data_IF_196335897781
#
_entry.id   IF_196335897781
#
_cell.length_a   1.000
_cell.length_b   1.000
_cell.length_c   1.000
_cell.angle_alpha   90.00
_cell.angle_beta   90.00
_cell.angle_gamma   90.00
#
_symmetry.space_group_name_H-M   'P 1'
#
loop_
_entity.id
_entity.type
_entity.pdbx_description
1 polymer ?
#
# COMPACT_ATOMS: atom_id res chain seq x y z
N UNK A 1 -58.59 -39.19 -52.29
CA UNK A 1 -56.71 -39.30 -52.73
C UNK A 1 -57.02 -37.78 -52.92
N UNK A 2 -55.97 -37.23 -52.10
CA UNK A 2 -55.31 -36.08 -52.09
C UNK A 2 -54.13 -35.73 -50.81
N UNK A 3 -53.10 -35.55 -50.87
CA UNK A 3 -52.17 -36.15 -49.81
C UNK A 3 -51.60 -34.51 -49.48
N UNK A 4 -51.42 -34.12 -48.13
CA UNK A 4 -51.49 -33.06 -47.35
C UNK A 4 -49.73 -32.78 -47.26
N UNK A 5 -48.61 -32.12 -47.73
CA UNK A 5 -47.21 -32.54 -47.90
C UNK A 5 -46.77 -31.49 -46.34
N UNK A 6 -46.68 -32.22 -45.47
CA UNK A 6 -45.70 -31.45 -44.31
C UNK A 6 -44.75 -31.12 -44.79
N UNK A 7 -44.45 -29.62 -44.58
CA UNK A 7 -43.03 -29.19 -44.34
C UNK A 7 -42.42 -29.49 -42.60
N UNK A 8 -41.50 -29.96 -42.96
CA UNK A 8 -41.27 -29.73 -41.48
C UNK A 8 -40.35 -28.63 -41.35
N UNK A 9 -40.05 -28.31 -39.69
CA UNK A 9 -39.35 -27.08 -39.69
C UNK A 9 -37.79 -27.15 -39.68
N UNK A 10 -37.19 -26.12 -40.33
CA UNK A 10 -35.79 -25.94 -41.15
C UNK A 10 -34.83 -25.81 -39.54
N UNK A 11 -34.28 -26.76 -39.62
CA UNK A 11 -32.93 -26.73 -38.27
C UNK A 11 -32.05 -25.92 -38.56
N UNK A 12 -32.30 -24.51 -38.29
CA UNK A 12 -31.40 -23.81 -38.31
C UNK A 12 -29.72 -24.53 -37.79
N UNK A 13 -28.96 -24.57 -38.49
CA UNK A 13 -27.83 -25.05 -38.37
C UNK A 13 -26.81 -24.12 -37.22
N UNK A 14 -26.50 -24.60 -36.07
CA UNK A 14 -25.69 -23.93 -35.33
C UNK A 14 -24.82 -23.25 -36.01
N UNK A 15 -24.56 -21.88 -35.96
CA UNK A 15 -23.52 -21.32 -36.32
C UNK A 15 -22.21 -21.81 -35.36
N UNK A 16 -20.83 -22.33 -35.96
CA UNK A 16 -20.14 -22.44 -35.30
C UNK A 16 -19.24 -21.56 -34.78
N UNK A 17 -19.76 -21.21 -33.42
CA UNK A 17 -18.99 -20.00 -32.75
C UNK A 17 -17.61 -20.63 -32.49
N UNK A 18 -16.83 -19.79 -34.00
CA UNK A 18 -15.37 -20.05 -33.36
C UNK A 18 -14.93 -18.95 -32.20
N UNK A 19 -14.93 -19.94 -31.33
CA UNK A 19 -13.92 -19.56 -30.01
C UNK A 19 -12.30 -19.15 -29.92
N UNK A 20 -12.34 -17.81 -30.81
CA UNK A 20 -10.32 -17.88 -30.76
C UNK A 20 -10.17 -17.75 -29.24
N UNK A 21 -9.06 -18.93 -28.66
CA UNK A 21 -8.91 -19.09 -27.12
C UNK A 21 -7.91 -17.56 -27.44
N UNK A 22 -7.56 -17.58 -25.90
CA UNK A 22 -7.14 -16.36 -25.27
C UNK A 22 -5.55 -16.25 -26.12
N UNK A 23 -5.57 -15.56 -26.65
CA UNK A 23 -4.10 -15.06 -27.14
C UNK A 23 -2.78 -15.27 -26.27
N UNK A 24 -3.41 -15.51 -24.71
CA UNK A 24 -2.44 -14.82 -23.67
C UNK A 24 -2.01 -16.43 -23.21
N UNK A 25 -0.63 -16.49 -23.14
CA UNK A 25 0.03 -17.56 -22.41
C UNK A 25 -0.21 -17.85 -20.66
N UNK A 26 -0.19 -18.23 -19.71
CA UNK A 26 -0.11 -18.50 -18.31
C UNK A 26 1.20 -19.60 -18.06
N UNK A 27 1.51 -19.67 -16.85
CA UNK A 27 2.17 -20.44 -16.17
C UNK A 27 1.08 -21.82 -15.94
N UNK A 28 1.34 -23.00 -15.66
CA UNK A 28 0.71 -23.94 -14.90
C UNK A 28 0.71 -23.53 -13.51
N UNK A 29 -0.27 -23.76 -12.41
CA UNK A 29 -0.97 -23.69 -11.14
C UNK A 29 0.59 -24.48 -10.08
N UNK A 30 0.58 -25.24 -10.46
CA UNK A 30 2.11 -26.12 -9.63
C UNK A 30 3.35 -24.98 -9.89
N UNK A 31 3.53 -24.66 -10.72
CA UNK A 31 4.77 -23.42 -10.87
C UNK A 31 4.67 -22.31 -10.05
N UNK A 32 3.55 -21.73 -9.64
CA UNK A 32 3.14 -20.83 -9.02
C UNK A 32 3.42 -21.58 -7.76
N UNK A 33 2.71 -22.40 -6.98
CA UNK A 33 3.16 -22.96 -6.01
C UNK A 33 4.70 -22.88 -5.36
N UNK A 34 4.86 -24.11 -6.21
CA UNK A 34 6.48 -23.82 -6.21
C UNK A 34 6.93 -23.07 -6.14
N UNK A 35 7.09 -22.07 -6.58
CA UNK A 35 7.89 -20.85 -6.88
C UNK A 35 7.45 -19.94 -5.59
N UNK A 36 5.94 -20.00 -5.01
CA UNK A 36 5.80 -19.29 -3.79
C UNK A 36 6.30 -19.88 -2.59
N UNK A 37 6.55 -21.48 -2.49
CA UNK A 37 7.18 -22.09 -1.47
C UNK A 37 8.81 -21.67 -1.38
N UNK A 38 9.26 -21.72 -2.40
CA UNK A 38 10.83 -21.38 -2.19
C UNK A 38 11.06 -19.98 -2.57
N UNK A 39 10.25 -18.72 -2.96
CA UNK A 39 10.55 -17.51 -3.41
C UNK A 39 10.81 -16.57 -2.09
N UNK A 40 11.62 -15.89 -1.97
CA UNK A 40 11.85 -14.57 -1.03
C UNK A 40 11.37 -13.24 -1.20
N UNK A 41 10.82 -13.03 -0.34
CA UNK A 41 9.97 -11.91 -0.10
C UNK A 41 10.21 -10.63 -1.10
N UNK A 42 10.10 -9.97 -2.25
CA UNK A 42 10.21 -8.87 -2.72
C UNK A 42 10.80 -9.48 -4.08
N UNK A 43 10.32 -10.86 -4.39
CA UNK A 43 10.83 -11.79 -6.01
C UNK A 43 9.85 -11.76 -6.53
N UNK A 44 9.89 -11.77 -8.22
CA UNK A 44 8.66 -11.46 -8.79
C UNK A 44 8.94 -12.81 -9.62
N UNK A 45 7.51 -12.88 -10.11
CA UNK A 45 7.40 -14.30 -10.72
C UNK A 45 6.21 -13.68 -12.29
N UNK A 46 6.59 -13.77 -13.49
CA UNK A 46 5.31 -13.46 -14.50
C UNK A 46 4.73 -14.79 -14.16
N UNK A 47 3.54 -14.77 -14.61
CA UNK A 47 2.59 -16.18 -14.20
C UNK A 47 1.53 -15.74 -15.94
N UNK A 48 1.40 -15.04 -16.16
CA UNK A 48 0.97 -14.94 -17.42
C UNK A 48 1.36 -13.07 -18.15
N UNK A 49 0.87 -14.00 -19.37
CA UNK A 49 1.47 -12.67 -20.73
C UNK A 49 0.51 -12.72 -21.55
N UNK A 50 0.42 -11.70 -22.22
CA UNK A 50 -0.51 -11.51 -23.40
C UNK A 50 -1.49 -10.81 -23.71
N UNK A 51 -2.13 -9.82 -24.74
CA UNK A 51 -2.93 -8.93 -24.87
C UNK A 51 -4.21 -9.17 -23.42
N UNK A 52 -4.30 -10.45 -23.00
CA UNK A 52 -5.55 -10.07 -22.12
C UNK A 52 -5.33 -11.13 -21.14
N UNK A 53 -5.77 -10.86 -19.78
CA UNK A 53 -6.00 -12.08 -18.77
C UNK A 53 -6.23 -13.19 -19.33
N UNK A 54 -5.50 -14.31 -18.87
CA UNK A 54 -6.94 -15.50 -19.43
C UNK A 54 -7.45 -16.18 -18.15
N UNK A 55 -8.45 -14.98 -17.45
CA UNK A 55 -9.11 -15.75 -16.25
C UNK A 55 -9.79 -16.83 -16.12
N UNK A 56 -9.82 -17.81 -16.79
CA UNK A 56 -9.96 -19.27 -16.78
C UNK A 56 -9.10 -20.32 -16.47
N UNK A 57 -8.25 -19.70 -16.49
CA UNK A 57 -6.36 -20.38 -15.90
C UNK A 57 -6.45 -20.40 -14.57
N UNK A 58 -6.15 -21.77 -14.22
CA UNK A 58 -6.54 -22.00 -12.81
C UNK A 58 -4.93 -21.09 -12.04
N UNK A 59 -4.07 -20.68 -12.62
CA UNK A 59 -2.95 -19.90 -11.91
C UNK A 59 -3.31 -18.88 -11.65
N UNK A 60 -4.28 -18.30 -12.82
CA UNK A 60 -5.39 -16.85 -12.21
C UNK A 60 -5.93 -16.98 -10.73
N UNK A 61 -6.54 -17.91 -11.06
CA UNK A 61 -7.69 -18.20 -9.71
C UNK A 61 -6.48 -18.19 -8.35
N UNK A 62 -5.40 -19.22 -8.16
CA UNK A 62 -4.63 -19.76 -7.74
C UNK A 62 -3.58 -18.22 -7.22
N UNK A 63 -3.63 -17.48 -7.96
CA UNK A 63 -2.86 -16.39 -7.79
C UNK A 63 -3.86 -15.58 -7.07
N UNK A 64 -5.08 -15.44 -7.27
CA UNK A 64 -6.22 -13.94 -6.36
C UNK A 64 -6.42 -14.98 -5.25
N UNK A 65 -5.86 -16.10 -5.16
CA UNK A 65 -6.66 -16.40 -3.70
C UNK A 65 -5.07 -16.30 -2.66
N UNK A 66 -3.70 -16.26 -3.54
CA UNK A 66 -2.68 -16.27 -2.85
C UNK A 66 -2.57 -14.88 -2.80
N UNK A 67 -3.05 -14.02 -2.98
CA UNK A 67 -3.39 -12.35 -3.14
C UNK A 67 -4.14 -12.37 -2.00
N UNK A 68 -5.42 -12.46 -1.68
CA UNK A 68 -6.20 -12.73 -0.46
C UNK A 68 -5.42 -12.95 0.34
N UNK A 69 -5.14 -13.83 0.73
CA UNK A 69 -4.30 -14.58 1.62
C UNK A 69 -3.11 -13.65 1.83
N UNK A 70 -2.67 -12.97 1.18
CA UNK A 70 -1.45 -11.76 1.47
C UNK A 70 -0.25 -12.21 1.51
N UNK A 71 0.07 -13.93 0.36
CA UNK A 71 1.32 -14.40 0.09
C UNK A 71 1.83 -13.60 -0.89
N UNK A 72 0.95 -13.49 -2.12
CA UNK A 72 1.58 -12.13 -3.26
C UNK A 72 0.74 -11.24 -2.82
N UNK A 73 1.55 -10.27 -3.85
CA UNK A 73 0.85 -8.73 -4.41
C UNK A 73 1.30 -8.96 -5.91
N UNK A 74 -0.18 -8.57 -6.86
CA UNK A 74 -0.60 -8.84 -8.07
C UNK A 74 0.00 -7.34 -8.46
N UNK A 75 0.46 -7.67 -9.75
CA UNK A 75 0.43 -6.59 -10.57
C UNK A 75 0.69 -6.70 -12.36
N UNK A 76 0.35 -5.63 -12.97
CA UNK A 76 0.49 -5.92 -14.60
C UNK A 76 0.94 -4.54 -15.28
N UNK A 77 2.52 -5.03 -16.24
CA UNK A 77 3.06 -4.23 -16.44
C UNK A 77 2.41 -4.03 -18.31
N UNK A 78 2.73 -3.21 -19.16
CA UNK A 78 2.52 -2.98 -20.54
C UNK A 78 3.74 -3.20 -21.11
N UNK A 79 3.63 -4.03 -21.90
CA UNK A 79 4.86 -4.77 -22.69
C UNK A 79 4.80 -4.27 -24.22
N UNK A 80 5.62 -4.51 -25.10
CA UNK A 80 5.37 -3.85 -26.51
C UNK A 80 4.71 -5.28 -27.00
N UNK A 81 4.19 -6.48 -26.56
CA UNK A 81 3.62 -7.54 -26.86
C UNK A 81 2.36 -7.70 -26.46
N UNK A 82 1.63 -6.47 -24.91
CA UNK A 82 0.73 -6.34 -24.57
C UNK A 82 0.40 -6.09 -22.93
N UNK A 83 0.43 -7.23 -22.19
CA UNK A 83 0.19 -7.08 -20.51
C UNK A 83 1.53 -8.08 -20.31
N UNK A 84 2.35 -8.20 -18.87
CA UNK A 84 2.56 -9.11 -17.85
C UNK A 84 2.05 -8.85 -16.76
N UNK A 85 1.15 -9.89 -16.40
CA UNK A 85 0.99 -9.96 -15.07
C UNK A 85 1.87 -11.36 -13.95
N UNK A 86 2.18 -10.21 -13.06
CA UNK A 86 3.78 -10.22 -12.22
C UNK A 86 2.97 -10.42 -10.55
N UNK A 87 3.35 -11.93 -10.20
CA UNK A 87 2.93 -11.77 -8.75
C UNK A 87 4.34 -11.42 -7.77
N UNK A 88 3.92 -10.78 -6.89
CA UNK A 88 5.41 -10.39 -6.11
C UNK A 88 4.92 -10.92 -4.95
N UNK A 89 6.02 -11.47 -4.16
CA UNK A 89 6.55 -12.26 -3.14
C UNK A 89 5.77 -11.43 -1.68
N UNK A 90 4.90 -11.31 -1.20
CA UNK A 90 5.14 -10.87 0.33
C UNK A 90 5.93 -11.09 1.35
N UNK A 91 6.34 -10.39 2.02
CA UNK A 91 7.04 -10.42 3.07
C UNK A 91 5.55 -10.93 4.05
N UNK A 92 6.01 -12.43 4.34
CA UNK A 92 4.43 -12.43 5.29
C UNK A 92 4.97 -11.94 6.65
N UNK A 93 4.45 -10.66 6.81
CA UNK A 93 4.47 -9.14 8.19
C UNK A 93 4.40 -8.14 7.41
N UNK A 94 3.28 -7.66 6.01
CA UNK A 94 2.58 -6.63 5.59
C UNK A 94 1.52 -6.47 4.96
N UNK A 95 0.81 -7.24 4.91
CA UNK A 95 -0.76 -6.93 4.78
C UNK A 95 -1.65 -6.13 4.99
N UNK A 96 -1.38 -6.94 6.90
CA UNK A 96 -2.24 -6.63 7.65
C UNK A 96 -1.43 -5.27 7.99
N UNK A 97 0.13 -4.86 7.99
CA UNK A 97 0.49 -3.69 8.14
C UNK A 97 0.42 -2.72 7.05
N UNK A 98 -0.34 -2.62 6.07
CA UNK A 98 -0.89 -1.68 5.39
C UNK A 98 -2.54 -1.51 5.23
N UNK A 99 -2.77 -2.77 5.29
CA UNK A 99 -5.16 -2.53 5.57
C UNK A 99 -5.05 -2.55 6.92
N UNK A 100 -4.40 -2.89 8.03
CA UNK A 100 -4.57 -2.18 8.91
C UNK A 100 -4.30 -0.90 9.19
N UNK A 101 -2.98 0.19 8.40
CA UNK A 101 -2.75 1.12 8.36
C UNK A 101 -3.54 1.75 7.88
N UNK A 102 -4.49 1.63 6.73
CA UNK A 102 -4.96 2.23 5.68
C UNK A 102 -6.46 2.33 6.47
N UNK A 103 -6.92 1.08 7.25
CA UNK A 103 -8.10 1.27 8.24
C UNK A 103 -7.90 1.98 9.64
N UNK A 104 -6.67 2.35 10.04
CA UNK A 104 -6.31 3.17 10.96
C UNK A 104 -6.53 4.40 10.77
N UNK A 105 -5.71 5.04 9.85
CA UNK A 105 -5.53 6.50 9.13
C UNK A 105 -7.36 6.71 8.68
N UNK A 106 -7.75 5.80 8.16
CA UNK A 106 -9.51 5.65 8.04
C UNK A 106 -10.18 6.13 9.14
N UNK A 107 -9.94 5.55 9.79
CA UNK A 107 -10.61 5.07 11.26
C UNK A 107 -10.36 6.23 12.12
N UNK A 108 -8.67 6.58 12.10
CA UNK A 108 -8.64 8.36 12.58
C UNK A 108 -9.07 9.47 12.02
N UNK A 109 -9.29 8.96 10.34
CA UNK A 109 -9.81 10.43 9.57
C UNK A 109 -11.63 10.34 10.45
N UNK A 110 -12.47 9.39 10.24
CA UNK A 110 -13.96 8.82 10.42
C UNK A 110 -13.97 9.19 12.21
N UNK A 111 -13.31 8.44 12.96
CA UNK A 111 -13.13 9.13 14.13
C UNK A 111 -12.98 10.54 14.08
N UNK A 112 -14.20 11.03 15.10
CA UNK A 112 -14.04 12.68 15.83
C UNK A 112 -12.70 12.53 16.32
N UNK A 113 -12.70 13.41 16.31
CA UNK A 113 -10.54 13.77 17.37
C UNK A 113 -11.38 13.39 18.80
N UNK A 114 -11.40 12.01 18.67
CA UNK A 114 -10.86 11.49 20.33
C UNK A 114 -10.42 12.61 21.00
N UNK A 115 -10.38 13.42 22.15
CA UNK A 115 -9.58 14.14 23.05
C UNK A 115 -8.22 13.33 23.60
N UNK A 116 -7.57 13.18 22.26
CA UNK A 116 -6.11 12.74 22.53
C UNK A 116 -5.35 13.75 23.10
N UNK A 117 -4.48 13.48 23.80
CA UNK A 117 -3.90 14.29 24.74
C UNK A 117 -3.30 15.08 23.95
N UNK A 118 -2.71 16.26 24.16
CA UNK A 118 -1.90 17.32 23.70
C UNK A 118 -0.43 16.19 23.42
N UNK A 119 -0.20 15.61 23.83
CA UNK A 119 1.08 14.82 24.18
C UNK A 119 0.56 13.94 22.82
N UNK A 120 0.24 13.37 22.75
CA UNK A 120 -0.70 12.09 21.42
C UNK A 120 -0.55 12.95 20.00
N UNK A 121 -0.71 14.25 20.03
CA UNK A 121 -1.34 15.25 18.68
C UNK A 121 0.61 15.28 18.43
N UNK A 122 0.88 16.09 19.71
CA UNK A 122 2.26 16.79 18.73
C UNK A 122 3.12 14.87 18.59
N UNK A 123 3.30 13.79 19.42
CA UNK A 123 3.53 12.86 19.24
C UNK A 123 3.02 12.41 17.86
N UNK A 124 2.42 12.39 17.23
CA UNK A 124 1.90 12.10 15.78
C UNK A 124 2.42 13.33 14.82
N UNK A 125 2.29 14.29 14.84
CA UNK A 125 2.84 15.03 14.09
C UNK A 125 4.55 15.19 13.81
N UNK A 126 5.25 14.81 15.23
CA UNK A 126 7.14 14.11 14.69
C UNK A 126 6.67 12.82 14.03
N UNK A 127 5.95 11.78 14.78
CA UNK A 127 6.33 10.74 13.79
C UNK A 127 5.90 10.44 12.10
N UNK A 128 4.83 11.87 11.63
CA UNK A 128 4.64 12.30 10.33
C UNK A 128 5.84 12.70 9.86
N UNK A 129 6.83 13.55 10.52
CA UNK A 129 7.59 14.45 10.20
C UNK A 129 9.35 13.22 9.94
N UNK A 130 9.08 12.61 11.10
CA UNK A 130 10.23 11.76 11.12
C UNK A 130 10.07 10.28 9.82
N UNK A 131 8.48 10.23 9.41
CA UNK A 131 8.25 9.33 8.39
C UNK A 131 8.64 9.81 7.03
N UNK A 132 8.06 11.04 6.78
CA UNK A 132 8.78 12.00 5.63
C UNK A 132 9.75 12.49 5.47
N UNK A 133 10.79 12.02 6.31
CA UNK A 133 12.11 12.89 6.12
C UNK A 133 12.00 14.59 6.03
N UNK A 134 10.94 15.14 6.94
CA UNK A 134 10.92 16.40 6.87
C UNK A 134 11.34 17.02 7.70
N UNK A 135 11.81 17.75 7.68
CA UNK A 135 12.04 18.92 8.77
C UNK A 135 11.23 19.13 9.53
N UNK A 136 12.48 18.96 11.47
CA UNK A 136 11.43 19.25 12.68
C UNK A 136 10.60 20.46 12.56
N UNK A 137 9.57 20.07 12.60
CA UNK A 137 8.59 21.61 13.18
C UNK A 137 8.99 22.39 14.09
N UNK A 138 8.50 23.72 14.15
CA UNK A 138 8.66 24.52 14.99
C UNK A 138 7.47 24.41 15.60
N UNK A 139 8.11 25.13 17.16
CA UNK A 139 7.15 24.85 18.34
C UNK A 139 6.09 25.77 18.25
N UNK A 140 6.10 26.58 17.09
CA UNK A 140 4.59 27.24 17.18
C UNK A 140 3.89 26.57 15.89
N UNK A 141 4.24 25.96 15.08
CA UNK A 141 3.69 24.96 14.41
C UNK A 141 2.75 23.38 15.51
N UNK A 142 3.82 23.52 16.24
CA UNK A 142 3.07 22.17 16.69
C UNK A 142 2.23 22.53 17.85
N UNK A 143 2.21 23.89 18.77
CA UNK A 143 1.13 24.55 19.59
C UNK A 143 -0.28 24.94 18.85
N UNK A 144 0.26 25.04 17.19
CA UNK A 144 -1.56 25.35 16.11
C UNK A 144 -1.77 24.11 16.08
N UNK A 145 -1.21 22.92 15.79
CA UNK A 145 -1.49 21.85 15.66
C UNK A 145 -2.41 21.13 16.45
N UNK A 146 -2.08 21.23 17.96
CA UNK A 146 -2.18 20.62 19.29
C UNK A 146 -2.89 21.81 19.57
N UNK A 147 -3.75 22.33 19.47
CA UNK A 147 -4.92 24.03 19.50
C UNK A 147 -4.36 24.59 21.08
N UNK A 148 -2.97 24.65 21.09
CA UNK A 148 -1.73 25.21 22.82
C UNK A 148 -1.86 27.05 22.47
N UNK A 149 -2.54 27.70 23.03
CA UNK A 149 -2.44 29.00 23.29
C UNK A 149 -1.08 29.35 23.15
N UNK A 150 0.31 28.51 23.25
CA UNK A 150 1.46 28.94 23.34
C UNK A 150 2.32 28.37 23.23
N UNK A 151 3.38 28.83 21.98
CA UNK A 151 4.55 27.55 22.01
C UNK A 151 5.25 27.31 22.94
N UNK A 152 5.16 27.55 24.27
CA UNK A 152 5.99 27.44 25.34
C UNK A 152 6.11 26.45 25.92
N UNK A 153 3.95 25.61 25.92
CA UNK A 153 3.33 24.86 26.51
C UNK A 153 3.91 23.72 25.16
N UNK A 154 3.87 23.86 24.01
CA UNK A 154 4.21 22.70 23.19
C UNK A 154 5.81 21.95 23.61
N UNK A 155 6.96 23.22 23.83
CA UNK A 155 7.57 23.37 24.39
C UNK A 155 8.37 21.69 25.49
N UNK A 156 6.87 22.11 26.46
CA UNK A 156 6.91 21.46 27.85
C UNK A 156 6.33 20.23 27.35
N UNK A 157 5.68 20.13 26.64
CA UNK A 157 5.33 18.71 26.01
C UNK A 157 6.20 17.74 25.40
N UNK A 158 7.32 18.27 24.63
CA UNK A 158 8.19 17.77 24.72
C UNK A 158 8.95 17.24 24.93
N UNK A 159 9.50 17.99 26.13
CA UNK A 159 10.63 17.51 27.49
C UNK A 159 9.68 16.20 28.20
N UNK A 160 8.54 16.49 28.27
CA UNK A 160 7.31 15.45 28.68
C UNK A 160 7.55 14.25 27.59
N UNK A 161 7.32 14.20 26.78
CA UNK A 161 7.42 13.08 26.09
C UNK A 161 8.89 12.78 26.07
N UNK A 162 10.06 13.18 26.07
CA UNK A 162 11.36 12.78 26.12
C UNK A 162 11.71 12.20 27.80
N UNK A 163 11.31 12.86 28.91
CA UNK A 163 10.94 12.07 29.95
C UNK A 163 10.68 10.95 30.32
N UNK A 164 9.27 10.67 29.25
CA UNK A 164 8.95 9.30 29.03
C UNK A 164 9.69 8.43 27.88
N UNK A 165 10.59 8.80 27.49
CA UNK A 165 11.59 8.11 26.55
C UNK A 165 10.77 7.89 25.02
N UNK A 166 9.85 8.64 24.65
CA UNK A 166 9.02 8.61 23.65
C UNK A 166 9.86 9.22 22.45
N UNK A 167 10.64 10.02 22.54
CA UNK A 167 11.29 10.60 21.98
C UNK A 167 12.97 11.00 22.11
N UNK A 168 13.91 10.88 21.82
CA UNK A 168 14.94 11.98 21.68
C UNK A 168 15.28 13.05 20.71
N UNK A 169 15.92 14.19 21.68
CA UNK A 169 15.91 15.34 20.81
C UNK A 169 17.29 15.51 20.56
N UNK A 170 17.92 15.72 19.41
CA UNK A 170 19.07 16.41 19.20
C UNK A 170 19.05 17.59 18.53
N UNK A 171 19.84 18.59 19.10
CA UNK A 171 20.31 19.98 18.64
C UNK A 171 21.33 19.91 17.60
N UNK A 172 21.64 19.94 16.55
CA UNK A 172 22.92 19.80 16.20
C UNK A 172 23.54 21.07 16.02
N UNK A 173 24.70 21.36 16.06
CA UNK A 173 25.33 22.75 15.93
C UNK A 173 25.03 23.80 15.11
N UNK A 174 24.79 23.52 13.69
CA UNK A 174 24.34 23.70 12.97
C UNK A 174 23.19 22.94 12.52
N UNK A 175 21.91 24.06 12.30
CA UNK A 175 20.92 23.30 11.72
C UNK A 175 19.62 22.97 12.48
N UNK A 176 18.44 22.74 12.30
CA UNK A 176 17.11 22.68 12.95
C UNK A 176 17.31 21.59 13.84
N UNK A 177 16.41 21.34 15.19
CA UNK A 177 16.04 20.54 15.86
C UNK A 177 15.51 18.90 15.07
N UNK A 178 16.64 18.15 15.67
CA UNK A 178 16.33 16.40 15.19
C UNK A 178 15.69 15.95 16.12
N UNK A 179 14.70 15.51 16.13
CA UNK A 179 13.95 14.32 17.20
C UNK A 179 13.71 12.95 16.26
N UNK A 180 14.55 11.74 17.29
CA UNK A 180 14.20 10.48 17.23
C UNK A 180 12.84 10.25 17.58
N UNK A 181 12.00 9.11 16.88
CA UNK A 181 10.98 7.91 17.40
C UNK A 181 11.79 7.39 18.05
N UNK A 182 12.10 6.62 19.49
CA UNK A 182 12.42 5.82 20.22
C UNK A 182 12.03 4.68 19.64
N UNK A 183 10.69 4.32 19.25
CA UNK A 183 9.54 3.06 18.94
C UNK A 183 10.39 2.55 17.96
N UNK A 184 10.61 3.70 17.08
CA UNK A 184 10.80 2.92 15.32
C UNK A 184 12.24 3.49 14.99
N UNK A 185 13.62 3.77 15.52
CA UNK A 185 14.78 4.61 15.18
C UNK A 185 14.55 5.94 14.05
N UNK A 186 13.11 5.67 13.78
CA UNK A 186 13.45 6.83 12.74
C UNK A 186 13.26 8.46 12.99
N UNK A 187 13.94 8.94 12.49
CA UNK A 187 14.44 10.64 12.50
C UNK A 187 14.00 11.90 11.75
N UNK A 188 13.60 12.88 12.21
CA UNK A 188 13.54 13.94 11.51
C UNK A 188 14.61 14.42 10.61
N UNK A 189 14.68 15.50 9.61
CA UNK A 189 15.57 15.55 8.97
C UNK A 189 16.22 16.43 9.31
N UNK A 190 17.59 16.68 9.48
CA UNK A 190 18.38 17.93 9.50
C UNK A 190 17.39 19.31 9.06
N UNK A 191 17.58 20.21 10.08
CA UNK A 191 16.79 21.41 9.27
C UNK A 191 17.80 21.98 8.64
N UNK A 192 17.71 22.07 7.19
CA UNK A 192 18.42 22.65 6.47
C UNK A 192 17.83 24.62 6.95
N UNK A 193 18.95 25.57 7.27
CA UNK A 193 18.28 26.64 7.76
C UNK A 193 18.71 27.32 6.57
N UNK A 194 17.24 27.57 5.53
CA UNK A 194 16.94 28.45 4.82
C UNK A 194 17.10 29.64 5.03
N UNK A 195 18.09 30.42 5.06
CA UNK A 195 18.74 31.83 5.21
C UNK A 195 18.32 32.77 4.07
N UNK A 196 17.36 33.46 3.83
CA UNK A 196 16.80 34.37 2.59
C UNK A 196 15.73 34.46 1.72
N UNK A 197 15.18 35.06 1.67
CA UNK A 197 15.46 36.24 1.39
C UNK A 197 13.99 37.67 1.34
N UNK A 198 14.82 38.86 1.59
CA UNK A 198 14.15 40.24 1.85
C UNK A 198 12.43 40.14 1.92
#
# INVERSE_FOLDING_TARGET
>A
MNGVAQRGPIIVDEVPTISIGPLSMAIEAGALEAWCAAAQAGDVLVYAHGPVLPRTAAVVTLAREYADAGLVTLSSQRVAKGFEWNAVRSRVRAVRDISDRRAEDALAALSPPEEGSVDDIILRALKRAANFNAPCPSNADLARLARLDTPVAASDVIKRLKKRGAITVLVPAMGGRVVTIAATGKRTAQGSTQRGSA
#
